data_IF_278145796938
#
_entry.id   IF_278145796938
#
_cell.length_a   1.000
_cell.length_b   1.000
_cell.length_c   1.000
_cell.angle_alpha   90.00
_cell.angle_beta   90.00
_cell.angle_gamma   90.00
#
_symmetry.space_group_name_H-M   'P 1'
#
loop_
_entity.id
_entity.type
_entity.pdbx_description
1 polymer ?
#
# COMPACT_ATOMS: atom_id res chain seq x y z
N UNK A 1 -26.63 -4.58 16.03
CA UNK A 1 -25.59 -4.62 16.90
C UNK A 1 -24.59 -4.10 16.14
N UNK A 2 -23.33 -3.65 16.73
CA UNK A 2 -22.32 -3.19 16.25
C UNK A 2 -21.61 -4.03 15.58
N UNK A 3 -21.15 -3.97 14.30
CA UNK A 3 -20.74 -5.04 13.43
C UNK A 3 -19.12 -5.03 14.40
N UNK A 4 -18.37 -6.46 14.50
CA UNK A 4 -16.95 -7.01 14.85
C UNK A 4 -15.90 -6.09 13.47
N UNK A 5 -14.71 -5.97 14.10
CA UNK A 5 -13.49 -5.35 12.89
C UNK A 5 -12.10 -5.91 13.66
N UNK A 6 -11.96 -7.18 12.47
CA UNK A 6 -10.71 -7.69 12.73
C UNK A 6 -9.61 -7.18 12.27
N UNK A 7 -9.01 -6.49 13.12
CA UNK A 7 -7.53 -6.04 12.83
C UNK A 7 -6.27 -6.54 12.79
N UNK A 8 -5.27 -7.07 11.58
CA UNK A 8 -4.95 -7.82 11.13
C UNK A 8 -3.44 -7.24 10.75
N UNK A 9 -2.29 -8.02 11.53
CA UNK A 9 -1.24 -7.55 11.61
C UNK A 9 0.04 -8.61 10.98
N UNK A 10 0.76 -8.49 9.91
CA UNK A 10 1.48 -9.47 9.26
C UNK A 10 2.96 -9.07 10.26
N UNK A 11 3.47 -9.65 10.63
CA UNK A 11 4.46 -9.02 10.93
C UNK A 11 6.12 -9.97 10.76
N UNK A 12 6.70 -9.26 9.87
CA UNK A 12 8.08 -9.75 10.25
C UNK A 12 9.62 -8.78 10.31
N UNK A 13 10.54 -9.23 11.52
CA UNK A 13 11.60 -7.92 11.72
C UNK A 13 11.19 -7.16 11.79
N UNK A 14 10.12 -6.50 12.68
CA UNK A 14 9.48 -5.50 13.18
C UNK A 14 9.84 -4.92 13.85
N UNK A 15 10.55 -5.35 14.99
CA UNK A 15 10.81 -5.30 16.73
C UNK A 15 10.74 -3.56 16.65
N UNK A 16 11.38 -2.85 16.49
CA UNK A 16 11.05 -1.53 16.13
C UNK A 16 9.80 -0.88 16.53
N UNK A 17 9.50 -0.89 15.88
CA UNK A 17 8.30 -0.72 15.40
C UNK A 17 6.71 -1.15 15.72
N UNK A 18 6.68 -2.66 15.87
CA UNK A 18 5.34 -3.54 16.04
C UNK A 18 4.46 -3.57 17.49
N UNK A 19 5.09 -2.50 18.48
CA UNK A 19 4.97 -2.14 19.68
C UNK A 19 3.72 -0.53 19.05
N UNK A 20 4.07 0.12 18.06
CA UNK A 20 3.81 1.47 17.99
C UNK A 20 1.95 0.66 17.25
N UNK A 21 2.08 -0.11 15.95
CA UNK A 21 1.39 -0.53 15.21
C UNK A 21 0.58 -1.04 16.42
N UNK A 22 0.65 -1.88 16.94
CA UNK A 22 -0.29 -2.78 18.29
C UNK A 22 -1.10 -1.49 19.42
N UNK A 23 -0.41 -0.74 19.46
CA UNK A 23 -0.90 0.45 20.11
C UNK A 23 -1.71 0.95 19.73
N UNK A 24 -1.68 1.38 18.33
CA UNK A 24 -2.56 2.46 17.54
C UNK A 24 -3.82 1.07 16.97
N UNK A 25 -4.15 0.13 17.27
CA UNK A 25 -4.89 -0.41 17.11
C UNK A 25 -6.18 -0.84 18.45
N UNK A 26 -4.81 -0.90 19.54
CA UNK A 26 -5.51 -1.25 20.66
C UNK A 26 -6.51 0.28 21.41
N UNK A 27 -5.70 1.61 20.96
CA UNK A 27 -6.57 2.79 20.95
C UNK A 27 -7.63 2.83 19.58
N UNK A 28 -8.05 2.39 19.00
CA UNK A 28 -9.05 2.73 17.73
C UNK A 28 -10.39 2.95 19.11
N UNK A 29 -11.11 3.50 18.54
CA UNK A 29 -12.51 4.53 19.10
C UNK A 29 -13.23 3.19 18.92
N UNK A 30 -13.31 2.51 17.72
CA UNK A 30 -14.59 1.50 17.55
C UNK A 30 -14.72 0.32 18.89
N UNK A 31 -15.21 0.07 19.16
CA UNK A 31 -15.98 -0.63 20.70
C UNK A 31 -15.32 -2.10 20.20
N UNK A 32 -15.76 -2.95 19.48
CA UNK A 32 -16.09 -3.82 18.70
C UNK A 32 -14.61 -4.26 17.71
N UNK A 33 -13.69 -4.66 18.39
CA UNK A 33 -12.30 -5.16 17.77
C UNK A 33 -11.82 -6.19 18.45
N UNK A 34 -11.46 -6.97 17.65
CA UNK A 34 -10.18 -8.03 17.95
C UNK A 34 -8.87 -7.57 17.22
N UNK A 35 -8.26 -8.09 17.65
CA UNK A 35 -6.94 -7.91 16.92
C UNK A 35 -5.68 -8.89 17.20
N UNK A 36 -5.21 -9.62 15.66
CA UNK A 36 -5.00 -10.48 15.31
C UNK A 36 -3.30 -10.04 15.14
N UNK A 37 -2.18 -10.66 15.50
CA UNK A 37 -0.66 -10.11 14.99
C UNK A 37 -0.30 -11.96 14.68
N UNK A 38 0.49 -11.76 13.29
CA UNK A 38 0.93 -13.26 13.37
C UNK A 38 2.64 -12.87 12.99
N UNK A 39 3.40 -13.34 13.50
CA UNK A 39 4.79 -13.05 13.33
C UNK A 39 5.27 -14.19 12.37
N UNK A 40 5.63 -13.66 10.90
CA UNK A 40 5.87 -14.50 10.08
C UNK A 40 7.91 -14.98 10.55
N UNK A 41 7.89 -15.93 11.40
CA UNK A 41 9.18 -16.51 11.65
C UNK A 41 10.54 -15.44 11.95
N UNK A 42 9.93 -14.50 12.63
CA UNK A 42 11.15 -13.36 12.64
C UNK A 42 12.36 -13.80 13.43
N UNK A 43 13.35 -13.28 13.55
CA UNK A 43 14.68 -13.74 13.88
C UNK A 43 15.34 -12.46 15.13
N UNK A 44 14.56 -11.38 15.18
CA UNK A 44 15.32 -10.38 16.34
C UNK A 44 13.49 -10.27 17.32
N UNK A 45 13.72 -9.59 18.15
CA UNK A 45 12.53 -9.22 19.00
C UNK A 45 11.33 -9.10 19.01
N UNK A 46 10.47 -9.55 17.60
CA UNK A 46 9.30 -8.88 17.10
C UNK A 46 8.22 -9.56 18.05
N UNK A 47 8.64 -11.18 17.63
CA UNK A 47 7.26 -12.07 18.80
C UNK A 47 7.74 -11.63 20.20
N UNK A 48 8.96 -11.15 21.01
CA UNK A 48 8.71 -11.07 22.29
C UNK A 48 8.00 -9.93 22.46
N UNK A 49 8.61 -8.50 21.65
CA UNK A 49 8.12 -7.57 21.96
C UNK A 49 6.26 -7.72 21.78
N UNK A 50 5.77 -8.07 20.19
CA UNK A 50 4.40 -8.35 19.83
C UNK A 50 3.29 -9.27 21.29
N UNK A 51 4.11 -10.02 21.91
CA UNK A 51 3.75 -10.59 22.79
C UNK A 51 3.38 -10.49 24.24
N UNK A 52 4.38 -9.52 24.57
CA UNK A 52 3.93 -8.41 25.43
C UNK A 52 2.18 -8.11 25.60
N UNK A 53 2.06 -7.94 24.56
CA UNK A 53 0.24 -7.48 24.41
C UNK A 53 -0.89 -8.33 25.00
N UNK A 54 -0.09 -9.72 24.67
CA UNK A 54 -1.26 -10.88 24.45
C UNK A 54 -2.35 -10.59 26.00
N UNK A 55 -1.74 -10.03 27.07
CA UNK A 55 -2.78 -9.98 28.23
C UNK A 55 -3.69 -8.48 27.62
N UNK A 56 -3.70 -7.91 26.77
CA UNK A 56 -4.62 -7.07 26.78
C UNK A 56 -5.71 -7.43 25.23
N UNK A 57 -5.86 -8.25 25.32
CA UNK A 57 -6.71 -8.99 23.90
C UNK A 57 -6.09 -9.20 22.73
N UNK A 58 -5.06 -8.96 22.79
CA UNK A 58 -4.59 -8.96 20.94
C UNK A 58 -3.86 -10.54 21.22
N UNK A 59 -4.22 -11.32 20.40
CA UNK A 59 -3.74 -12.84 19.40
C UNK A 59 -2.50 -12.52 19.35
N UNK A 60 -1.38 -13.21 19.36
CA UNK A 60 -0.09 -13.07 18.47
C UNK A 60 -0.21 -14.74 18.55
N UNK A 61 0.10 -15.09 17.26
CA UNK A 61 1.02 -16.50 16.43
C UNK A 61 1.92 -16.44 15.95
N UNK A 62 2.65 -17.12 15.84
CA UNK A 62 3.92 -17.19 15.53
C UNK A 62 4.29 -18.44 14.04
N UNK A 63 4.40 -18.69 13.04
CA UNK A 63 4.59 -19.53 12.06
C UNK A 63 6.20 -19.22 11.58
N UNK A 64 6.23 -20.01 10.70
CA UNK A 64 7.53 -20.68 9.99
C UNK A 64 7.61 -19.07 8.54
N UNK A 65 8.42 -18.58 8.46
CA UNK A 65 8.57 -17.41 7.68
C UNK A 65 7.85 -18.28 5.93
N UNK A 66 7.31 -17.65 5.44
CA UNK A 66 6.54 -17.87 4.43
C UNK A 66 5.86 -16.63 3.61
N UNK A 67 6.16 -15.17 4.00
CA UNK A 67 6.17 -14.30 3.33
C UNK A 67 4.95 -13.71 3.49
N UNK A 68 4.74 -12.20 3.23
CA UNK A 68 3.77 -11.56 3.86
C UNK A 68 2.33 -11.89 3.49
N UNK A 69 1.95 -12.43 2.30
CA UNK A 69 0.99 -12.58 1.92
C UNK A 69 0.40 -14.06 2.65
N UNK A 70 1.08 -14.99 3.05
CA UNK A 70 0.95 -16.09 4.06
C UNK A 70 0.68 -15.50 5.50
N UNK A 71 1.09 -14.77 5.66
CA UNK A 71 0.83 -14.01 7.30
C UNK A 71 -0.24 -13.37 7.01
N UNK A 72 -0.57 -12.77 6.24
CA UNK A 72 -1.95 -12.07 5.86
C UNK A 72 -3.12 -13.23 6.11
N UNK A 73 -3.05 -14.09 5.01
CA UNK A 73 -3.70 -15.49 5.02
C UNK A 73 -3.87 -16.09 6.70
N UNK A 74 -3.42 -16.21 7.08
CA UNK A 74 -2.94 -17.31 8.32
C UNK A 74 -3.86 -16.03 9.49
N UNK A 75 -3.54 -14.79 9.42
CA UNK A 75 -4.13 -13.64 10.33
C UNK A 75 -5.54 -13.86 10.17
N UNK A 76 -5.88 -13.66 8.95
CA UNK A 76 -7.54 -13.77 8.26
C UNK A 76 -7.97 -15.39 8.79
N UNK A 77 -7.22 -16.40 8.32
CA UNK A 77 -8.22 -17.35 8.76
C UNK A 77 -8.50 -17.59 10.83
N UNK A 78 -7.23 -17.14 11.30
CA UNK A 78 -8.21 -16.46 13.06
C UNK A 78 -8.98 -15.74 12.93
N UNK A 79 -9.77 -14.67 11.85
CA UNK A 79 -10.82 -13.85 12.48
C UNK A 79 -11.60 -14.13 12.27
N UNK A 80 -12.79 -13.29 13.35
CA UNK A 80 -14.09 -13.68 12.95
C UNK A 80 -14.92 -11.93 13.07
N UNK A 81 -14.30 -11.03 12.83
CA UNK A 81 -14.71 -10.19 12.45
C UNK A 81 -15.59 -9.75 11.15
N UNK A 82 -16.70 -9.06 11.30
CA UNK A 82 -17.63 -8.79 9.95
C UNK A 82 -16.93 -7.89 8.65
N UNK A 83 -15.54 -6.68 9.38
CA UNK A 83 -14.90 -6.03 8.51
C UNK A 83 -13.34 -6.26 9.26
N UNK A 84 -12.86 -6.27 8.12
CA UNK A 84 -10.96 -6.32 7.89
C UNK A 84 -10.33 -5.38 7.36
N UNK A 85 -9.86 -4.72 8.56
CA UNK A 85 -8.57 -3.91 8.82
C UNK A 85 -7.10 -4.41 8.44
N UNK A 86 -6.58 -4.46 7.02
CA UNK A 86 -5.33 -4.72 7.33
C UNK A 86 -4.12 -3.49 8.12
N UNK A 87 -3.17 -3.83 8.66
CA UNK A 87 -2.10 -3.37 9.52
C UNK A 87 -0.97 -3.52 9.33
N UNK A 88 0.27 -3.06 8.42
CA UNK A 88 1.51 -3.35 8.46
C UNK A 88 2.57 -2.91 9.66
N UNK A 89 3.07 -3.80 10.25
CA UNK A 89 3.62 -3.84 11.10
C UNK A 89 4.60 -2.59 11.68
N UNK A 90 4.60 -1.61 10.63
CA UNK A 90 5.41 -0.39 10.90
C UNK A 90 4.71 0.82 10.48
N UNK A 91 3.33 0.53 10.47
CA UNK A 91 2.30 1.55 10.08
C UNK A 91 1.35 2.31 11.24
N UNK A 92 0.31 2.65 11.66
CA UNK A 92 0.04 2.98 12.18
C UNK A 92 -1.66 3.84 11.95
N UNK A 93 -2.58 3.46 12.75
CA UNK A 93 -4.16 4.19 12.69
C UNK A 93 -4.09 5.20 13.39
N UNK A 94 -5.04 6.30 12.91
CA UNK A 94 -5.61 7.00 13.52
C UNK A 94 -6.43 6.14 14.75
N UNK A 95 -6.49 7.08 15.60
CA UNK A 95 -7.57 6.72 16.83
C UNK A 95 -9.22 6.29 16.17
N UNK A 96 -9.59 7.11 15.61
CA UNK A 96 -10.84 7.16 14.69
C UNK A 96 -11.11 6.83 13.65
N UNK A 97 -10.40 6.24 12.82
CA UNK A 97 -10.13 5.88 11.44
C UNK A 97 -11.38 4.56 11.38
N UNK A 98 -11.27 3.86 11.95
CA UNK A 98 -12.03 2.63 12.26
C UNK A 98 -13.50 3.11 11.74
N UNK A 99 -13.74 3.80 13.17
CA UNK A 99 -15.00 4.20 13.16
C UNK A 99 -15.87 5.37 12.11
N UNK A 100 -15.06 6.05 11.90
CA UNK A 100 -15.28 6.74 10.52
C UNK A 100 -15.27 5.72 9.51
N UNK A 101 -14.95 5.27 9.12
CA UNK A 101 -15.24 4.19 7.94
C UNK A 101 -16.26 3.25 8.10
N UNK A 102 -16.33 2.90 9.37
CA UNK A 102 -17.59 1.91 9.93
C UNK A 102 -19.40 2.82 9.91
N UNK A 103 -18.83 4.42 9.96
CA UNK A 103 -20.17 5.49 10.38
C UNK A 103 -20.85 5.32 8.71
N UNK A 104 -19.72 5.48 7.73
CA UNK A 104 -20.07 5.13 6.32
C UNK A 104 -20.03 3.93 5.67
N UNK A 105 -19.77 3.37 5.93
CA UNK A 105 -20.53 1.78 5.86
C UNK A 105 -21.84 1.70 6.05
N UNK A 106 -22.10 2.19 7.60
CA UNK A 106 -23.31 1.82 7.90
C UNK A 106 -24.55 2.24 7.40
N UNK A 107 -24.25 4.06 6.74
CA UNK A 107 -25.02 5.01 6.10
C UNK A 107 -25.32 4.40 4.41
N UNK A 108 -24.73 3.50 3.81
CA UNK A 108 -24.22 3.00 2.41
C UNK A 108 -25.16 1.63 2.77
N UNK A 109 -24.78 0.85 3.68
CA UNK A 109 -25.51 -0.42 3.94
C UNK A 109 -25.71 -1.70 2.61
N UNK A 110 -24.06 -1.21 1.81
CA UNK A 110 -23.70 -2.14 0.74
C UNK A 110 -22.46 -2.63 1.18
N UNK A 111 -22.70 -3.57 1.81
CA UNK A 111 -20.85 -4.78 2.05
C UNK A 111 -20.16 -4.84 1.11
N UNK A 112 -20.36 -4.89 -0.55
CA UNK A 112 -19.44 -4.71 -1.70
C UNK A 112 -18.80 -3.60 -1.88
N UNK A 113 -19.00 -2.62 -0.78
CA UNK A 113 -18.53 -1.29 -1.07
C UNK A 113 -16.98 -1.87 -0.57
N UNK A 114 -15.73 -1.01 -1.03
CA UNK A 114 -14.17 -1.07 -0.09
C UNK A 114 -14.09 0.36 0.03
N UNK A 115 -13.99 0.48 1.33
CA UNK A 115 -14.03 1.85 1.89
C UNK A 115 -12.31 2.00 1.86
N UNK A 116 -11.93 3.44 1.15
CA UNK A 116 -10.83 3.65 1.33
C UNK A 116 -10.92 5.41 2.39
N UNK A 117 -9.51 5.60 2.59
CA UNK A 117 -9.41 6.38 3.02
C UNK A 117 -7.98 7.20 3.08
N UNK A 118 -7.52 8.65 3.99
CA UNK A 118 -6.46 9.17 3.48
C UNK A 118 -5.38 8.58 4.41
N UNK A 119 -4.02 8.62 3.64
CA UNK A 119 -2.83 7.89 3.53
C UNK A 119 -1.60 9.30 3.96
N UNK A 120 -0.76 9.21 5.06
CA UNK A 120 0.62 10.29 4.91
C UNK A 120 1.45 9.72 5.26
N UNK A 121 2.79 9.82 4.76
CA UNK A 121 4.08 9.37 5.15
C UNK A 121 4.68 10.51 6.15
N UNK A 122 5.66 9.34 6.86
CA UNK A 122 6.30 9.79 8.40
C UNK A 122 7.52 8.60 8.77
N UNK A 123 7.99 9.55 9.36
CA UNK A 123 9.39 8.46 9.80
C UNK A 123 9.07 7.71 10.87
N UNK A 124 9.22 8.88 11.96
CA UNK A 124 9.53 8.26 13.81
C UNK A 124 8.27 9.13 14.31
N UNK A 125 7.75 10.36 13.57
CA UNK A 125 6.76 11.15 14.47
C UNK A 125 5.48 11.67 13.42
N UNK A 126 3.53 11.06 14.04
CA UNK A 126 2.96 10.81 12.82
C UNK A 126 2.49 12.81 12.93
N UNK A 127 3.18 13.21 14.04
CA UNK A 127 2.34 14.91 14.10
C UNK A 127 3.10 15.88 13.07
N UNK A 128 4.25 15.69 12.08
CA UNK A 128 4.96 15.67 10.86
C UNK A 128 4.76 14.72 10.08
N UNK A 129 3.63 13.83 9.59
CA UNK A 129 3.03 13.04 8.58
C UNK A 129 2.51 13.90 7.55
N UNK A 130 3.21 14.11 6.13
CA UNK A 130 2.47 14.41 4.73
C UNK A 130 1.34 13.82 4.61
N UNK A 131 0.25 14.07 4.14
CA UNK A 131 -0.79 13.83 3.30
C UNK A 131 -0.62 14.37 2.21
N UNK A 132 -0.36 13.37 0.91
CA UNK A 132 -0.41 14.36 -0.42
C UNK A 132 -1.35 13.42 -0.99
N UNK A 133 -2.78 14.17 -1.35
CA UNK A 133 -4.15 14.07 -1.78
C UNK A 133 -3.51 13.21 -3.78
N UNK A 134 -4.23 12.36 -3.89
CA UNK A 134 -4.05 11.67 -4.84
C UNK A 134 -5.22 11.72 -5.65
N UNK A 135 -5.03 11.33 -6.97
CA UNK A 135 -6.29 11.29 -8.07
C UNK A 135 -7.37 10.06 -7.39
N UNK A 136 -7.14 9.29 -6.62
CA UNK A 136 -7.56 8.10 -5.78
C UNK A 136 -8.58 8.96 -4.94
N UNK A 137 -8.16 9.82 -3.82
CA UNK A 137 -8.64 10.47 -2.99
C UNK A 137 -9.99 10.89 -2.80
N UNK A 138 -11.29 10.24 -3.68
CA UNK A 138 -12.37 10.34 -4.27
C UNK A 138 -13.38 9.21 -4.39
N UNK A 139 -14.58 9.54 -4.15
CA UNK A 139 -15.34 8.32 -4.79
C UNK A 139 -15.57 7.76 -5.74
N UNK A 140 -14.90 6.45 -6.35
CA UNK A 140 -14.93 6.04 -7.36
C UNK A 140 -15.58 5.00 -7.65
N UNK A 141 -16.08 4.76 -9.30
CA UNK A 141 -16.50 3.10 -9.64
C UNK A 141 -15.01 2.82 -9.84
N UNK A 142 -15.06 1.33 -9.52
CA UNK A 142 -13.93 0.13 -9.37
C UNK A 142 -13.19 0.55 -10.95
N UNK A 143 -13.95 0.70 -11.99
CA UNK A 143 -13.12 1.06 -13.47
C UNK A 143 -12.43 2.19 -13.38
N UNK A 144 -12.80 3.45 -12.93
CA UNK A 144 -12.12 4.59 -12.69
C UNK A 144 -11.21 4.52 -11.94
N UNK A 145 -11.04 3.77 -10.38
CA UNK A 145 -10.25 4.01 -9.54
C UNK A 145 -9.21 2.92 -10.19
N UNK A 146 -9.33 1.65 -11.02
CA UNK A 146 -8.00 1.35 -11.42
C UNK A 146 -7.19 2.23 -12.60
N UNK A 147 -8.18 2.56 -13.61
CA UNK A 147 -8.27 3.67 -14.50
C UNK A 147 -6.96 4.83 -14.10
N UNK A 148 -7.42 5.39 -12.91
CA UNK A 148 -6.25 6.20 -12.27
C UNK A 148 -5.61 6.03 -11.85
N UNK A 149 -5.57 4.69 -11.44
CA UNK A 149 -4.02 4.08 -10.56
C UNK A 149 -3.10 3.75 -11.49
N UNK A 150 -3.59 3.26 -12.72
CA UNK A 150 -2.98 2.97 -13.95
C UNK A 150 -1.96 4.28 -14.79
N UNK A 151 -3.15 4.81 -15.07
CA UNK A 151 -3.07 6.39 -15.62
C UNK A 151 -1.76 7.14 -14.95
N UNK A 152 -2.03 7.38 -13.69
CA UNK A 152 -1.14 8.66 -13.09
C UNK A 152 -0.31 7.62 -12.41
N UNK A 153 0.02 6.34 -12.15
CA UNK A 153 0.79 5.44 -11.16
C UNK A 153 0.72 6.03 -9.78
N UNK A 154 -0.62 5.64 -9.27
CA UNK A 154 -1.09 6.14 -7.83
C UNK A 154 -1.39 4.94 -7.05
N UNK A 155 -1.18 5.08 -5.97
CA UNK A 155 -1.56 3.92 -5.11
C UNK A 155 -2.22 4.46 -3.43
N UNK A 156 -2.49 3.48 -3.06
CA UNK A 156 -3.05 3.41 -1.73
C UNK A 156 -2.29 2.26 -0.93
N UNK A 157 -1.85 2.46 0.34
CA UNK A 157 -1.42 1.45 1.30
C UNK A 157 -2.35 0.82 2.15
N UNK A 158 -2.01 -0.69 2.36
CA UNK A 158 -2.91 -1.60 2.95
C UNK A 158 -4.04 -1.30 3.88
N UNK A 159 -3.10 -0.19 5.20
CA UNK A 159 -3.90 0.29 5.67
C UNK A 159 -5.01 1.41 5.66
N UNK A 160 -5.02 1.97 4.57
CA UNK A 160 -5.99 2.88 3.96
C UNK A 160 -7.61 2.12 3.92
N UNK A 161 -7.40 1.07 3.82
CA UNK A 161 -8.73 0.08 3.71
C UNK A 161 -9.30 -0.62 4.84
N UNK A 162 -10.64 -0.48 4.46
CA UNK A 162 -11.67 -1.17 5.21
C UNK A 162 -12.78 -1.89 4.28
N UNK A 163 -12.47 -3.52 4.81
CA UNK A 163 -13.05 -4.53 3.69
C UNK A 163 -14.04 -5.26 4.32
N UNK A 164 -15.37 -5.14 4.11
CA UNK A 164 -16.05 -6.73 4.27
C UNK A 164 -15.71 -7.92 4.01
N UNK A 165 -16.32 -9.05 5.02
CA UNK A 165 -15.74 -10.15 4.72
C UNK A 165 -16.52 -10.69 3.86
N UNK A 166 -17.62 -10.37 3.65
CA UNK A 166 -17.92 -10.54 2.16
C UNK A 166 -17.62 -10.27 0.98
N UNK A 167 -17.40 -9.06 0.41
CA UNK A 167 -16.15 -8.71 -0.41
C UNK A 167 -15.30 -9.15 -0.87
N UNK A 168 -14.47 -9.90 0.77
CA UNK A 168 -12.98 -10.16 0.68
C UNK A 168 -13.34 -11.69 0.63
N UNK A 169 -14.35 -12.58 0.77
CA UNK A 169 -14.12 -14.00 0.19
C UNK A 169 -15.36 -13.99 -1.13
N UNK A 170 -15.32 -12.96 -1.46
CA UNK A 170 -15.12 -12.82 -3.50
C UNK A 170 -14.50 -12.63 -3.76
N UNK A 171 -13.45 -12.23 -3.67
CA UNK A 171 -12.21 -11.85 -4.23
C UNK A 171 -10.91 -13.13 -3.68
N UNK A 172 -10.90 -13.56 -2.65
CA UNK A 172 -10.25 -15.20 -2.47
C UNK A 172 -8.87 -14.33 -1.33
N UNK A 173 -8.23 -15.11 -0.84
CA UNK A 173 -7.40 -15.12 -0.49
C UNK A 173 -5.86 -14.17 -0.96
N UNK A 174 -5.33 -13.58 -0.11
CA UNK A 174 -3.88 -13.00 -0.78
C UNK A 174 -2.77 -13.86 -1.91
N UNK A 175 -2.03 -13.71 -2.61
CA UNK A 175 -1.78 -14.74 -3.61
C UNK A 175 -0.28 -15.28 -3.01
N UNK A 176 -0.47 -16.24 -2.65
CA UNK A 176 1.26 -16.71 -1.82
C UNK A 176 2.26 -16.69 -2.33
N UNK A 177 2.18 -16.39 -3.57
CA UNK A 177 3.20 -16.61 -4.97
C UNK A 177 3.76 -14.46 -5.39
N UNK A 178 3.21 -13.85 -4.72
CA UNK A 178 3.75 -12.55 -4.71
C UNK A 178 4.60 -12.43 -3.67
N UNK A 179 5.59 -12.04 -3.67
CA UNK A 179 6.34 -11.38 -2.96
C UNK A 179 7.10 -10.18 -2.78
N UNK A 180 6.57 -9.35 -3.87
CA UNK A 180 6.12 -7.85 -3.94
C UNK A 180 5.06 -7.21 -4.67
N UNK A 181 4.85 -6.31 -4.59
CA UNK A 181 3.41 -5.55 -5.48
C UNK A 181 2.45 -7.10 -4.87
N UNK A 182 1.88 -7.03 -4.04
CA UNK A 182 0.98 -8.48 -3.65
C UNK A 182 -0.25 -7.51 -3.26
N UNK A 183 0.05 -6.52 -2.29
CA UNK A 183 -1.23 -5.60 -2.07
C UNK A 183 -1.63 -5.02 -3.48
N UNK A 184 -0.64 -4.53 -4.45
CA UNK A 184 -1.62 -3.86 -5.65
C UNK A 184 -2.04 -4.97 -5.96
N UNK A 185 -1.60 -6.00 -6.20
CA UNK A 185 -2.35 -6.72 -6.65
C UNK A 185 -4.38 -7.30 -6.43
N UNK A 186 -3.55 -7.79 -4.85
CA UNK A 186 -4.63 -8.24 -4.07
C UNK A 186 -5.92 -7.02 -3.72
N UNK A 187 -5.22 -5.50 -3.88
CA UNK A 187 -6.54 -4.77 -3.85
C UNK A 187 -7.31 -4.29 -4.83
N UNK A 188 -6.49 -4.65 -6.29
CA UNK A 188 -6.87 -4.64 -7.29
C UNK A 188 -7.98 -5.36 -8.09
N UNK A 189 -7.56 -6.76 -7.40
CA UNK A 189 -8.12 -7.90 -7.15
C UNK A 189 -9.79 -7.59 -6.35
N UNK A 190 -10.15 -7.03 -5.38
CA UNK A 190 -10.78 -6.79 -4.60
C UNK A 190 -11.62 -5.86 -4.98
N UNK A 191 -11.45 -4.49 -5.51
CA UNK A 191 -11.38 -3.49 -6.60
C UNK A 191 -12.49 -4.32 -7.72
N UNK A 192 -12.19 -4.96 -7.94
CA UNK A 192 -12.46 -5.38 -9.48
C UNK A 192 -13.92 -6.21 -8.85
N UNK A 193 -14.07 -6.89 -7.78
CA UNK A 193 -15.50 -7.47 -7.55
C UNK A 193 -16.05 -6.57 -6.74
N UNK A 194 -15.69 -5.14 -6.40
CA UNK A 194 -16.85 -4.30 -5.30
C UNK A 194 -17.88 -3.56 -6.38
N UNK A 195 -18.26 -3.16 -5.83
CA UNK A 195 -19.81 -2.26 -6.53
C UNK A 195 -19.45 -0.46 -6.42
N UNK A 196 -17.84 -0.16 -5.94
CA UNK A 196 -17.58 1.14 -5.75
C UNK A 196 -16.28 1.07 -4.81
N UNK A 197 -15.70 2.10 -4.25
CA UNK A 197 -14.56 2.74 -3.59
C UNK A 197 -14.88 4.24 -3.14
N UNK A 198 -15.47 4.01 -1.99
CA UNK A 198 -16.11 5.37 -1.38
C UNK A 198 -14.70 5.94 -0.27
N UNK A 199 -14.60 7.38 -0.62
CA UNK A 199 -13.36 7.75 -0.02
C UNK A 199 -13.46 8.66 1.45
N UNK A 200 -13.09 7.94 2.72
CA UNK A 200 -13.59 8.30 4.03
C UNK A 200 -12.49 9.40 4.19
N UNK A 201 -13.35 10.74 3.77
CA UNK A 201 -11.96 11.95 4.48
C UNK A 201 -11.64 11.83 6.27
N UNK A 202 -10.39 12.46 6.53
CA UNK A 202 -10.67 12.32 8.09
C UNK A 202 -10.10 11.09 8.95
N UNK A 203 -10.79 9.51 8.09
CA UNK A 203 -10.07 8.46 8.81
C UNK A 203 -8.70 8.24 8.02
N UNK A 204 -7.60 8.41 8.80
CA UNK A 204 -6.08 8.52 8.55
C UNK A 204 -5.32 7.36 8.80
N UNK A 205 -4.54 7.05 8.23
CA UNK A 205 -3.35 6.14 8.14
C UNK A 205 -2.09 6.42 8.54
N UNK A 206 -1.37 6.13 9.13
CA UNK A 206 0.04 6.83 9.19
C UNK A 206 1.14 5.58 8.23
N UNK A 207 1.40 6.12 7.24
CA UNK A 207 2.93 4.64 6.63
C UNK A 207 3.83 5.29 6.50
N UNK A 208 4.82 4.66 7.50
CA UNK A 208 6.24 4.66 7.98
C UNK A 208 7.25 4.37 6.86
N UNK A 209 8.07 5.34 6.82
CA UNK A 209 9.22 5.01 5.61
C UNK A 209 10.70 4.74 6.74
N UNK A 210 10.95 3.17 6.49
CA UNK A 210 11.34 2.72 7.21
C UNK A 210 13.04 2.24 6.13
N UNK A 211 13.92 2.82 6.59
CA UNK A 211 15.82 2.20 6.32
C UNK A 211 15.14 0.71 5.36
N UNK A 212 14.82 -0.14 6.11
CA UNK A 212 14.78 -1.58 5.46
C UNK A 212 13.61 -1.83 5.08
N UNK A 213 12.61 -0.73 4.25
CA UNK A 213 10.95 -1.47 3.81
C UNK A 213 11.77 -2.53 2.90
N UNK A 214 11.19 -3.60 2.60
CA UNK A 214 11.12 -4.69 1.64
C UNK A 214 10.81 -3.93 0.02
N UNK A 215 10.39 -3.01 0.20
CA UNK A 215 10.58 -2.49 -0.91
C UNK A 215 11.71 -1.92 -1.67
N UNK A 216 12.79 -1.45 -0.72
CA UNK A 216 13.68 -1.02 -1.36
C UNK A 216 15.12 -2.05 -1.25
N UNK A 217 15.07 -2.98 -0.40
CA UNK A 217 16.07 -3.56 0.31
C UNK A 217 16.57 -5.40 -1.38
N UNK A 218 15.65 -5.46 -1.92
CA UNK A 218 16.14 -6.55 -2.85
C UNK A 218 15.48 -6.15 -3.95
N UNK A 219 16.56 -6.32 -5.02
CA UNK A 219 16.18 -6.66 -6.54
C UNK A 219 16.83 -7.65 -7.29
N UNK A 220 16.20 -8.91 -6.61
CA UNK A 220 16.60 -9.86 -6.93
C UNK A 220 15.34 -10.60 -7.96
N UNK A 221 15.91 -11.43 -9.00
CA UNK A 221 14.93 -11.96 -9.86
C UNK A 221 13.80 -12.71 -9.44
N UNK A 222 13.66 -13.33 -8.09
CA UNK A 222 12.07 -13.71 -7.63
C UNK A 222 11.38 -12.33 -7.36
N UNK A 223 12.25 -11.62 -7.09
CA UNK A 223 11.19 -9.95 -6.70
C UNK A 223 10.55 -9.47 -8.06
N UNK A 224 11.13 -9.76 -9.28
CA UNK A 224 10.82 -9.22 -10.59
C UNK A 224 10.19 -10.03 -11.37
N UNK A 225 9.81 -11.20 -11.23
CA UNK A 225 9.21 -12.38 -11.24
C UNK A 225 7.80 -12.27 -10.63
N UNK A 226 8.13 -11.92 -9.22
CA UNK A 226 6.81 -11.29 -8.66
C UNK A 226 5.89 -10.19 -8.89
N UNK A 227 6.75 -8.83 -9.39
CA UNK A 227 6.09 -7.97 -10.38
C UNK A 227 5.76 -7.68 -11.21
N UNK A 228 6.35 -8.70 -11.74
CA UNK A 228 5.75 -8.97 -13.60
C UNK A 228 4.25 -10.14 -13.52
N UNK A 229 4.50 -11.13 -12.64
CA UNK A 229 3.37 -11.50 -12.29
C UNK A 229 1.87 -10.40 -11.42
N UNK A 230 2.29 -9.95 -10.45
CA UNK A 230 1.61 -8.39 -10.09
C UNK A 230 0.60 -7.53 -11.23
N UNK A 231 1.70 -7.17 -12.45
CA UNK A 231 1.24 -6.34 -13.36
C UNK A 231 0.62 -6.87 -14.40
N UNK A 232 0.36 -8.09 -14.42
CA UNK A 232 -0.42 -8.62 -15.47
C UNK A 232 -1.68 -8.96 -14.89
N UNK A 233 -1.66 -9.51 -13.60
CA UNK A 233 -2.78 -9.39 -12.93
C UNK A 233 -3.97 -8.67 -12.80
N UNK A 234 -3.18 -7.53 -12.20
CA UNK A 234 -4.09 -6.18 -12.02
C UNK A 234 -4.24 -5.47 -13.67
N UNK A 235 -3.53 -5.56 -14.62
CA UNK A 235 -4.20 -5.09 -16.20
C UNK A 235 -5.46 -6.31 -16.21
N UNK A 236 -5.08 -7.48 -16.22
CA UNK A 236 -6.24 -7.97 -16.35
C UNK A 236 -7.89 -7.93 -15.96
N UNK A 237 -7.51 -7.67 -14.39
CA UNK A 237 -8.49 -6.95 -13.42
C UNK A 237 -9.27 -5.79 -14.80
N UNK A 238 -8.74 -4.77 -14.73
CA UNK A 238 -9.23 -3.45 -15.14
C UNK A 238 -9.73 -4.04 -16.71
N UNK A 239 -9.43 -5.01 -17.58
CA UNK A 239 -9.85 -5.39 -18.76
C UNK A 239 -10.99 -6.14 -18.73
N UNK A 240 -10.96 -7.09 -17.39
CA UNK A 240 -12.21 -8.12 -17.40
C UNK A 240 -13.63 -6.76 -16.93
N UNK A 241 -13.76 -5.35 -16.29
CA UNK A 241 -14.43 -4.59 -15.87
C UNK A 241 -14.97 -4.08 -17.30
N UNK A 242 -13.69 -3.64 -18.35
CA UNK A 242 -13.62 -2.74 -19.13
C UNK A 242 -12.55 -2.60 -19.97
N UNK A 243 -13.18 -3.34 -21.24
CA UNK A 243 -11.90 -3.58 -22.64
C UNK A 243 -12.14 -2.38 -23.58
N UNK A 244 -11.87 -1.69 -23.34
CA UNK A 244 -11.69 -0.41 -24.07
C UNK A 244 -10.12 0.21 -24.72
N UNK A 245 -10.81 1.55 -25.34
CA UNK A 245 -9.01 2.25 -25.77
C UNK A 245 -8.87 2.53 -24.82
N UNK A 246 -9.48 3.40 -23.50
CA UNK A 246 -8.72 4.19 -22.92
C UNK A 246 -8.60 3.09 -21.72
N UNK A 247 -8.99 2.14 -21.84
CA UNK A 247 -8.41 0.87 -20.60
C UNK A 247 -7.33 0.08 -21.07
N UNK A 248 -7.65 0.28 -22.75
CA UNK A 248 -5.54 -0.20 -22.94
C UNK A 248 -4.57 0.74 -23.02
N UNK A 249 -4.77 1.66 -22.93
CA UNK A 249 -4.11 3.01 -23.06
C UNK A 249 -3.67 3.28 -21.60
N UNK A 250 -4.33 3.11 -20.85
CA UNK A 250 -4.26 2.96 -19.16
C UNK A 250 -2.94 2.02 -18.60
N UNK A 251 -3.91 0.39 -19.06
CA UNK A 251 -2.31 -0.57 -19.25
C UNK A 251 -1.25 -0.13 -19.87
N UNK A 252 -0.92 -0.23 -20.88
CA UNK A 252 0.10 0.31 -21.68
C UNK A 252 1.06 1.38 -20.92
N UNK A 253 -0.04 2.45 -20.42
CA UNK A 253 1.03 3.42 -19.71
C UNK A 253 1.60 2.78 -18.07
N UNK A 254 0.75 1.75 -17.24
CA UNK A 254 1.11 1.36 -16.50
C UNK A 254 2.28 0.31 -16.55
N UNK A 255 2.41 -0.40 -17.99
CA UNK A 255 3.71 -1.07 -18.36
C UNK A 255 4.85 -0.19 -18.38
N UNK A 256 4.68 0.75 -19.00
CA UNK A 256 5.95 1.90 -18.93
C UNK A 256 6.37 2.14 -18.11
N UNK A 257 5.64 2.49 -17.07
CA UNK A 257 6.08 2.92 -15.60
C UNK A 257 6.56 1.91 -14.92
N UNK A 258 6.53 0.65 -15.04
CA UNK A 258 7.32 -0.50 -14.67
C UNK A 258 8.36 -0.98 -15.06
N UNK A 259 9.02 -0.37 -16.91
CA UNK A 259 10.21 -0.79 -17.42
C UNK A 259 10.65 -0.73 -17.05
N UNK A 260 11.57 -0.13 -16.18
CA UNK A 260 12.70 0.69 -15.45
C UNK A 260 12.87 -0.45 -14.27
N UNK A 261 12.28 -1.24 -14.09
CA UNK A 261 12.32 -2.34 -13.24
C UNK A 261 12.96 -3.54 -13.38
N UNK A 262 13.39 -3.60 -14.75
CA UNK A 262 13.14 -5.15 -15.26
C UNK A 262 14.45 -4.65 -16.39
N UNK A 263 14.62 -3.50 -16.94
CA UNK A 263 15.61 -3.08 -17.82
C UNK A 263 16.93 -2.55 -16.82
N UNK A 264 18.17 -2.83 -17.08
CA UNK A 264 18.38 -4.19 -18.09
C UNK A 264 18.79 -5.71 -17.89
N UNK A 265 17.87 -5.89 -16.78
CA UNK A 265 18.14 -7.31 -15.58
C UNK A 265 17.67 -8.00 -16.07
N UNK A 266 16.44 -8.19 -16.79
CA UNK A 266 14.88 -9.19 -17.03
C UNK A 266 15.05 -8.82 -18.52
N UNK A 267 15.79 -9.13 -19.45
CA UNK A 267 15.26 -8.91 -21.50
C UNK A 267 13.95 -9.78 -21.56
N UNK A 268 13.96 -10.92 -20.72
CA UNK A 268 12.96 -11.77 -21.18
C UNK A 268 11.74 -11.14 -21.05
N UNK A 269 11.48 -10.49 -19.91
CA UNK A 269 10.34 -9.94 -19.20
C UNK A 269 10.15 -8.78 -19.77
N UNK A 270 11.11 -7.65 -20.45
CA UNK A 270 10.86 -7.39 -21.15
C UNK A 270 10.27 -7.30 -22.77
N UNK A 271 10.71 -8.37 -22.95
CA UNK A 271 9.74 -9.04 -24.57
C UNK A 271 8.29 -9.33 -24.11
N UNK A 272 8.40 -9.75 -23.23
CA UNK A 272 7.21 -10.22 -22.64
C UNK A 272 6.07 -9.27 -22.46
N UNK A 273 6.95 -7.85 -21.77
CA UNK A 273 5.90 -6.66 -21.63
C UNK A 273 5.76 -5.94 -23.30
N UNK A 274 6.77 -5.73 -23.93
CA UNK A 274 6.53 -5.50 -25.72
C UNK A 274 5.43 -5.92 -25.82
N UNK A 275 5.42 -7.44 -26.16
CA UNK A 275 4.58 -8.15 -26.79
C UNK A 275 2.95 -8.15 -26.34
N UNK A 276 2.76 -7.68 -24.93
CA UNK A 276 1.36 -7.54 -24.25
C UNK A 276 1.63 -6.02 -24.25
N UNK A 277 1.94 -5.13 -24.71
CA UNK A 277 2.00 -3.50 -25.29
C UNK A 277 1.34 -3.88 -26.68
N UNK A 278 1.76 -4.36 -26.99
CA UNK A 278 1.39 -4.60 -28.60
C UNK A 278 0.25 -5.09 -29.03
N UNK A 279 -0.29 -6.50 -28.13
CA UNK A 279 -1.72 -6.55 -28.02
C UNK A 279 -2.77 -5.71 -27.09
N UNK A 280 -2.19 -4.99 -26.70
CA UNK A 280 -3.27 -3.61 -26.10
C UNK A 280 -3.40 -2.60 -27.05
N UNK A 281 -2.04 -2.28 -28.45
CA UNK A 281 -2.45 -1.40 -29.57
C UNK A 281 -1.31 -0.54 -29.08
N UNK A 282 -0.20 -0.65 -28.14
CA UNK A 282 0.64 0.21 -27.58
C UNK A 282 2.01 -0.40 -27.80
N UNK A 283 3.13 0.54 -27.48
CA UNK A 283 4.30 0.25 -27.54
C UNK A 283 4.88 0.80 -25.87
N UNK A 284 5.63 -0.06 -25.38
CA UNK A 284 6.70 0.02 -24.36
C UNK A 284 8.46 0.25 -24.56
N UNK A 285 8.91 1.16 -24.15
CA UNK A 285 10.55 1.23 -24.78
C UNK A 285 11.62 1.92 -23.89
N UNK A 286 12.88 1.58 -23.88
CA UNK A 286 13.33 2.26 -22.90
C UNK A 286 13.41 3.63 -23.36
N UNK A 287 13.00 4.73 -21.96
CA UNK A 287 12.56 6.12 -22.43
C UNK A 287 14.24 6.84 -22.43
N UNK A 288 14.48 7.90 -23.17
CA UNK A 288 15.71 8.36 -23.01
C UNK A 288 15.38 9.53 -21.62
N UNK A 289 16.76 9.52 -21.38
CA UNK A 289 17.75 9.96 -19.73
C UNK A 289 16.68 11.49 -19.84
N UNK A 290 16.45 12.55 -20.42
CA UNK A 290 15.55 13.42 -20.44
C UNK A 290 13.63 13.25 -20.35
N UNK A 291 13.38 12.35 -20.98
CA UNK A 291 12.01 11.68 -21.21
C UNK A 291 11.73 11.13 -19.72
N UNK A 292 12.84 9.98 -18.93
CA UNK A 292 12.79 9.44 -18.06
C UNK A 292 12.65 10.68 -16.96
N UNK A 293 13.27 11.69 -17.09
CA UNK A 293 13.58 12.57 -15.89
C UNK A 293 12.26 13.68 -15.88
N UNK A 294 11.38 13.42 -17.13
CA UNK A 294 9.98 14.97 -16.95
C UNK A 294 9.17 13.74 -16.06
N UNK A 295 9.47 12.47 -16.44
CA UNK A 295 8.48 11.23 -16.07
C UNK A 295 8.27 11.37 -14.57
N UNK A 296 9.43 11.22 -14.03
CA UNK A 296 9.90 11.43 -12.64
C UNK A 296 9.55 12.51 -11.89
N UNK A 297 8.77 13.46 -12.67
CA UNK A 297 8.74 14.67 -12.02
C UNK A 297 7.88 15.64 -12.52
N UNK A 298 6.81 14.81 -13.34
CA UNK A 298 5.46 15.05 -13.83
C UNK A 298 4.60 15.30 -12.50
N UNK A 299 4.58 14.51 -11.70
CA UNK A 299 3.92 15.13 -10.40
C UNK A 299 4.29 16.55 -9.52
N UNK A 300 5.25 16.90 -10.02
CA UNK A 300 6.16 18.37 -9.35
C UNK A 300 5.00 19.49 -10.83
N UNK A 301 5.50 19.16 -11.99
CA UNK A 301 4.60 20.21 -12.72
C UNK A 301 2.94 20.37 -12.55
N UNK A 302 2.46 19.30 -12.16
CA UNK A 302 1.07 19.16 -11.80
C UNK A 302 0.78 20.21 -10.18
N UNK A 303 1.75 20.36 -8.98
CA UNK A 303 1.70 21.24 -7.96
C UNK A 303 2.11 22.72 -8.00
N UNK A 304 3.57 22.72 -9.24
CA UNK A 304 4.18 23.92 -9.08
C UNK A 304 4.16 24.34 -10.71
N UNK A 305 3.90 24.21 -11.47
CA UNK A 305 4.24 24.59 -12.90
C UNK A 305 5.76 23.99 -13.33
N UNK A 306 5.55 23.76 -15.17
CA UNK A 306 6.78 23.13 -15.57
C UNK A 306 8.27 24.82 -15.28
N UNK A 307 8.07 25.91 -14.89
CA UNK A 307 9.18 26.49 -14.62
C UNK A 307 10.07 26.08 -13.51
N UNK A 308 8.81 25.82 -12.42
CA UNK A 308 9.50 25.99 -10.95
C UNK A 308 10.08 24.24 -11.03
N UNK A 309 9.41 23.49 -11.73
CA UNK A 309 10.13 21.63 -11.60
C UNK A 309 11.49 22.02 -12.50
N UNK A 310 11.85 23.04 -13.45
CA UNK A 310 12.96 22.92 -14.52
C UNK A 310 13.63 23.89 -13.42
N UNK A 311 13.56 24.89 -12.98
CA UNK A 311 14.26 25.24 -11.90
C UNK A 311 14.87 24.74 -10.24
N UNK A 312 14.34 23.46 -9.89
CA UNK A 312 14.32 22.74 -8.98
C UNK A 312 15.58 21.66 -9.55
N UNK A 313 15.10 21.68 -11.31
CA UNK A 313 16.00 20.12 -11.21
C UNK A 313 17.79 21.10 -11.38
N UNK A 314 17.77 22.22 -11.99
CA UNK A 314 18.74 23.19 -12.20
C UNK A 314 19.88 23.96 -10.78
N UNK A 315 19.33 23.69 -9.53
CA UNK A 315 19.48 24.27 -8.91
C UNK A 315 19.72 24.31 -7.42
N UNK A 316 19.38 22.82 -7.35
CA UNK A 316 18.88 22.14 -5.98
C UNK A 316 20.45 21.21 -6.29
N UNK A 317 21.81 20.60 -6.36
CA UNK A 317 22.63 20.35 -6.28
C UNK A 317 22.18 19.06 -4.72
N UNK A 318 22.18 17.88 -5.82
CA UNK A 318 21.42 16.61 -4.91
C UNK A 318 22.44 16.63 -3.21
N UNK A 319 23.45 17.08 -3.81
CA UNK A 319 23.92 17.16 -1.47
C UNK A 319 23.34 18.01 -0.99
N UNK A 320 22.63 18.87 -0.92
CA UNK A 320 22.20 20.00 0.09
C UNK A 320 20.48 19.22 0.39
N UNK A 321 20.06 18.77 -1.02
CA UNK A 321 18.88 18.43 -0.32
C UNK A 321 18.81 17.26 0.18
N UNK A 322 19.76 15.98 0.27
CA UNK A 322 20.09 14.73 0.76
C UNK A 322 20.83 15.20 2.32
N UNK A 323 21.66 16.65 2.67
CA UNK A 323 21.90 17.27 3.94
C UNK A 323 20.72 17.22 4.81
N UNK A 324 19.85 18.17 3.97
CA UNK A 324 18.99 18.82 4.71
C UNK A 324 17.95 17.68 5.16
N UNK A 325 17.49 16.42 4.74
CA UNK A 325 16.53 15.49 5.12
C UNK A 325 17.79 14.53 5.31
N UNK A 326 18.45 14.21 5.99
CA UNK A 326 19.50 13.18 6.85
C UNK A 326 19.26 14.03 8.36
N UNK A 327 19.61 15.38 8.22
CA UNK A 327 19.40 16.47 9.46
C UNK A 327 18.49 16.19 10.29
N UNK A 328 16.90 16.57 9.75
CA UNK A 328 15.99 16.73 9.22
C UNK A 328 15.46 14.99 10.29
N UNK A 329 15.86 13.92 9.49
CA UNK A 329 15.67 12.03 9.98
C UNK A 329 16.81 12.15 11.20
N UNK A 330 17.31 12.56 11.31
CA UNK A 330 18.05 12.74 12.97
C UNK A 330 17.49 13.19 14.02
N UNK A 331 16.72 14.34 13.74
CA UNK A 331 16.21 14.99 14.96
C UNK A 331 15.18 14.38 15.04
N UNK A 332 13.89 13.92 14.06
CA UNK A 332 13.02 13.27 14.10
C UNK A 332 13.03 12.13 14.81
N UNK A 333 14.25 11.37 14.80
CA UNK A 333 14.81 9.88 15.21
C UNK A 333 14.77 10.03 16.69
N UNK A 334 16.22 11.50 17.05
CA UNK A 334 16.12 11.66 18.44
C UNK A 334 14.72 12.12 19.36
N UNK A 335 14.01 12.76 19.12
CA UNK A 335 13.03 13.17 19.46
C UNK A 335 12.08 12.02 19.50
N UNK A 336 11.73 11.29 18.51
CA UNK A 336 11.26 9.81 19.56
C UNK A 336 11.88 8.82 20.04
N UNK A 337 13.14 8.39 19.93
CA UNK A 337 13.36 7.86 20.85
C UNK A 337 13.78 8.52 22.59
N UNK A 338 13.21 9.81 22.69
CA UNK A 338 13.14 10.18 23.67
C UNK A 338 11.73 10.60 24.49
N UNK A 339 10.98 9.60 23.81
CA UNK A 339 9.39 9.87 23.91
C UNK A 339 8.68 11.24 23.38
N UNK A 340 9.09 12.33 22.52
CA UNK A 340 8.86 13.02 22.53
C UNK A 340 7.86 12.84 21.17
N UNK A 341 5.97 12.31 21.43
CA UNK A 341 5.03 12.39 19.57
C UNK A 341 4.87 13.30 19.07
#
# INVERSE_FOLDING_TARGET
MKPLVSILIPAYKAEPWISDAIKSALRQTWPRKEIIVVDDGSTDGTLAVASQFSGEGVTVVSQKNRGASAARNHAYSLCSGHYIQWLDADDILAPDKISRQIEVAQTLKNPRLLLSSEWGRFHYRTKVAQFIPTALWQDLPPVEWLLRKMTFNVWMQPGSWLVSRELMESAGPWDERLSFDDDGEYFCRIISKSQGVPFVRGAKTFYRLTPESLSTVDNSNKKRESAWLSIRLQIQYLLQLEDSERSRAAAVTFLQTWFTMFDPYRMDIIEQMQEFAQKLGGVVRRLHPVEALRWKWAWMEGIFGSRAAHWAQKSLPKFKYDAICAARLFWERTLYQLGYE
#
